data_IF_983508057513
#
_entry.id   IF_983508057513
#
_cell.length_a   1.000
_cell.length_b   1.000
_cell.length_c   1.000
_cell.angle_alpha   90.00
_cell.angle_beta   90.00
_cell.angle_gamma   90.00
#
_symmetry.space_group_name_H-M   'P 1'
#
loop_
_entity.id
_entity.type
_entity.pdbx_description
1 polymer ?
#
# COMPACT_ATOMS: atom_id res chain seq x y z
N UNK A 1 -7.52 18.43 -28.77
CA UNK A 1 -6.69 16.53 -28.70
C UNK A 1 -5.56 16.67 -28.54
N UNK A 2 -5.23 15.66 -27.53
CA UNK A 2 -3.80 16.18 -27.06
C UNK A 2 -3.07 14.71 -27.82
N UNK A 3 -2.24 14.88 -28.06
CA UNK A 3 -0.64 13.98 -28.77
C UNK A 3 -0.02 13.78 -27.54
N UNK A 4 0.26 12.23 -27.04
CA UNK A 4 0.93 11.50 -25.68
C UNK A 4 1.96 11.05 -26.96
N UNK A 5 2.84 11.00 -25.85
CA UNK A 5 4.24 10.69 -26.39
C UNK A 5 4.30 8.93 -26.32
N UNK A 6 4.94 8.42 -27.42
CA UNK A 6 4.84 6.73 -27.43
C UNK A 6 4.96 5.98 -25.78
N UNK A 7 6.18 6.86 -25.56
CA UNK A 7 6.50 6.03 -24.37
C UNK A 7 5.06 6.18 -22.83
N UNK A 8 4.02 7.22 -23.37
CA UNK A 8 2.74 6.88 -22.50
C UNK A 8 1.95 6.70 -22.87
N UNK A 9 1.94 5.02 -23.54
CA UNK A 9 1.11 4.60 -23.79
C UNK A 9 0.82 3.04 -23.41
N UNK A 10 0.00 2.68 -22.26
CA UNK A 10 0.35 1.37 -22.09
C UNK A 10 0.06 0.30 -23.53
N UNK A 11 1.13 -0.94 -23.54
CA UNK A 11 0.89 -2.04 -24.61
C UNK A 11 0.14 -3.15 -23.92
N UNK A 12 -0.75 -3.48 -24.96
CA UNK A 12 -1.63 -4.13 -24.10
C UNK A 12 -1.39 -6.23 -24.99
N UNK A 13 -2.50 -7.09 -23.64
CA UNK A 13 -2.93 -6.22 -22.97
C UNK A 13 -2.57 -6.53 -21.23
N UNK A 14 -3.09 -4.84 -20.86
CA UNK A 14 -2.98 -4.48 -19.28
C UNK A 14 -4.58 -4.42 -18.49
N UNK A 15 -5.04 -5.59 -17.56
CA UNK A 15 -6.65 -5.12 -16.69
C UNK A 15 -6.06 -4.18 -15.84
N UNK A 16 -6.65 -3.03 -15.75
CA UNK A 16 -6.06 -1.56 -15.09
C UNK A 16 -6.22 -2.23 -13.59
N UNK A 17 -6.16 -1.17 -12.51
CA UNK A 17 -6.54 -0.80 -11.40
C UNK A 17 -5.92 -1.44 -10.17
N UNK A 18 -5.19 -0.73 -9.27
CA UNK A 18 -3.82 -0.81 -8.24
C UNK A 18 -4.55 -0.45 -7.22
N UNK A 19 -5.43 0.18 -6.96
CA UNK A 19 -5.65 0.33 -5.33
C UNK A 19 -7.19 -1.02 -5.54
N UNK A 20 -6.60 -2.11 -4.55
CA UNK A 20 -7.20 -3.82 -4.56
C UNK A 20 -7.70 -3.82 -3.01
N UNK A 21 -8.90 -3.68 -3.06
CA UNK A 21 -9.67 -4.41 -1.54
C UNK A 21 -10.21 -5.86 -2.48
N UNK A 22 -10.74 -6.92 -1.64
CA UNK A 22 -11.72 -7.71 -1.68
C UNK A 22 -11.69 -9.19 -0.90
N UNK A 23 -11.94 -10.20 -1.30
CA UNK A 23 -12.23 -11.07 -0.21
C UNK A 23 -11.32 -12.47 -0.80
N UNK A 24 -10.29 -13.24 -0.10
CA UNK A 24 -9.57 -14.63 -0.58
C UNK A 24 -11.01 -15.49 -0.79
N UNK A 25 -10.62 -16.30 -2.26
CA UNK A 25 -11.35 -16.95 -2.99
C UNK A 25 -10.74 -18.56 -2.51
N UNK A 26 -9.18 -18.49 -2.80
CA UNK A 26 -8.31 -19.41 -2.31
C UNK A 26 -6.88 -18.88 -2.37
N UNK A 27 -6.55 -19.65 -1.41
CA UNK A 27 -4.78 -19.65 -1.08
C UNK A 27 -4.20 -21.03 -2.18
N UNK A 28 -2.85 -20.87 -2.53
CA UNK A 28 -1.93 -21.51 -3.01
C UNK A 28 -1.74 -22.95 -1.97
N UNK A 29 -1.63 -24.01 -2.21
CA UNK A 29 -2.09 -25.02 -1.15
C UNK A 29 -0.35 -25.23 -0.43
N UNK A 30 0.79 -24.44 -1.21
CA UNK A 30 1.94 -24.58 -0.82
C UNK A 30 2.77 -23.47 -0.29
N UNK A 31 1.04 -22.26 0.41
CA UNK A 31 1.12 -21.41 1.22
C UNK A 31 1.32 -21.47 2.55
N UNK A 32 2.52 -21.43 4.03
CA UNK A 32 1.78 -22.01 5.02
C UNK A 32 1.74 -20.94 5.80
N UNK A 33 1.32 -19.94 5.20
CA UNK A 33 0.35 -18.67 5.93
C UNK A 33 -0.98 -18.69 4.95
N UNK A 34 -1.38 -19.33 4.60
CA UNK A 34 -3.04 -19.63 3.79
C UNK A 34 -4.10 -18.92 4.57
N UNK A 35 -4.62 -17.98 4.35
CA UNK A 35 -5.56 -17.41 4.66
C UNK A 35 -6.91 -17.95 4.02
N UNK A 36 -7.91 -18.45 5.23
CA UNK A 36 -9.61 -18.99 4.90
C UNK A 36 -9.62 -18.15 3.97
N UNK A 37 -10.68 -18.84 2.78
CA UNK A 37 -11.92 -18.16 2.22
C UNK A 37 -12.71 -17.19 2.82
N UNK A 38 -13.27 -15.82 1.93
CA UNK A 38 -14.07 -15.10 2.57
C UNK A 38 -12.89 -13.70 3.89
N UNK A 39 -12.23 -14.09 3.73
CA UNK A 39 -10.87 -13.02 4.62
C UNK A 39 -10.98 -12.03 4.44
N UNK A 40 -11.47 -10.58 4.51
CA UNK A 40 -11.53 -9.39 3.89
C UNK A 40 -9.62 -9.07 4.33
N UNK A 41 -9.18 -8.51 2.78
CA UNK A 41 -8.06 -8.10 2.70
C UNK A 41 -7.93 -6.89 1.49
N UNK A 42 -7.30 -5.59 1.95
CA UNK A 42 -6.56 -5.17 1.32
C UNK A 42 -5.25 -5.63 0.70
N UNK A 43 -4.92 -4.97 -0.70
CA UNK A 43 -3.38 -5.94 -1.58
C UNK A 43 -2.34 -4.35 -1.64
N UNK A 44 -1.24 -4.38 -0.71
CA UNK A 44 -0.26 -3.41 -1.52
C UNK A 44 0.08 -3.99 -2.80
N UNK A 45 -0.23 -3.28 -3.85
CA UNK A 45 0.08 -3.53 -5.51
C UNK A 45 1.45 -3.46 -5.98
N UNK A 46 2.14 -3.09 -4.82
CA UNK A 46 3.83 -2.78 -5.34
C UNK A 46 4.52 -4.26 -5.57
N UNK A 47 5.06 -4.47 -6.40
CA UNK A 47 6.00 -5.68 -6.57
C UNK A 47 7.36 -5.63 -6.96
N UNK A 48 7.86 -5.93 -5.71
CA UNK A 48 9.13 -5.63 -5.09
C UNK A 48 9.99 -6.76 -5.35
N UNK A 49 11.54 -7.40 -5.41
CA UNK A 49 11.91 -8.42 -5.02
C UNK A 49 12.34 -9.08 -3.83
N UNK A 50 11.85 -8.03 -2.39
CA UNK A 50 12.10 -8.07 -0.96
C UNK A 50 13.27 -8.66 -0.40
N UNK A 51 14.14 -8.75 -1.44
CA UNK A 51 15.80 -9.17 -1.32
C UNK A 51 17.08 -8.64 -1.52
N UNK A 52 16.96 -7.32 -2.02
CA UNK A 52 17.61 -6.71 -2.38
C UNK A 52 18.03 -5.36 -1.00
N UNK A 53 19.26 -4.98 -0.94
CA UNK A 53 19.52 -4.02 -0.52
C UNK A 53 18.47 -2.90 0.09
N UNK A 54 18.02 -2.45 -1.04
CA UNK A 54 16.79 -1.65 -0.52
C UNK A 54 15.44 -2.28 -0.13
N UNK A 55 15.06 -3.24 -0.84
CA UNK A 55 13.90 -3.96 0.26
C UNK A 55 14.29 -4.37 1.29
N UNK A 56 15.23 -4.56 1.44
CA UNK A 56 15.55 -4.84 3.22
C UNK A 56 16.10 -3.93 4.19
N UNK A 57 16.40 -2.62 3.22
CA UNK A 57 16.76 -1.63 4.20
C UNK A 57 14.93 -0.66 5.04
N UNK A 58 15.46 -0.65 6.29
CA UNK A 58 14.60 0.09 6.84
C UNK A 58 14.77 1.44 6.91
N UNK A 59 14.22 2.25 7.43
CA UNK A 59 14.34 3.77 7.07
C UNK A 59 14.03 4.14 8.31
N UNK A 60 15.06 4.74 9.30
CA UNK A 60 14.75 6.13 10.12
C UNK A 60 15.01 7.34 9.12
N UNK A 61 13.83 7.32 8.72
CA UNK A 61 13.60 8.75 7.71
C UNK A 61 13.08 9.96 8.83
N UNK A 62 13.75 10.64 9.66
CA UNK A 62 14.46 12.13 9.86
C UNK A 62 15.38 12.38 10.83
N UNK A 63 16.80 12.78 10.78
CA UNK A 63 17.52 13.32 11.47
C UNK A 63 17.61 12.62 12.98
N UNK A 64 19.22 12.73 13.24
CA UNK A 64 19.62 11.92 14.51
C UNK A 64 18.39 13.12 15.67
N UNK A 65 17.74 12.83 16.14
CA UNK A 65 17.16 13.43 17.40
C UNK A 65 16.77 11.94 18.25
N UNK A 66 17.64 11.49 18.95
CA UNK A 66 17.40 10.63 20.05
C UNK A 66 16.22 10.64 20.51
N UNK A 67 15.31 9.35 20.69
CA UNK A 67 14.01 9.11 21.21
C UNK A 67 12.81 8.84 20.16
N UNK A 68 12.59 7.53 19.99
CA UNK A 68 11.59 6.90 19.65
C UNK A 68 11.44 5.65 18.72
N UNK A 69 10.95 4.74 19.57
CA UNK A 69 10.48 3.52 19.11
C UNK A 69 10.49 3.15 18.17
N UNK A 70 10.94 3.66 16.93
CA UNK A 70 10.39 3.06 15.17
C UNK A 70 10.16 2.50 14.57
N UNK A 71 8.15 1.98 15.30
CA UNK A 71 7.75 0.89 14.39
C UNK A 71 7.12 1.42 13.08
N UNK A 72 7.34 2.59 12.81
CA UNK A 72 7.25 3.17 11.64
C UNK A 72 8.15 3.31 10.35
N UNK A 73 8.99 2.07 10.30
CA UNK A 73 10.08 2.18 9.57
C UNK A 73 9.52 1.76 8.35
N UNK A 74 9.05 2.44 7.06
CA UNK A 74 8.64 1.88 5.86
C UNK A 74 10.00 1.29 4.93
N UNK A 75 9.74 0.17 4.44
CA UNK A 75 10.71 -0.20 3.41
C UNK A 75 10.80 0.43 2.48
N UNK A 76 12.12 0.58 1.76
CA UNK A 76 12.65 1.47 0.81
C UNK A 76 12.35 0.44 -0.23
N UNK A 77 10.69 0.57 -0.94
CA UNK A 77 10.62 0.34 -2.40
C UNK A 77 11.00 0.67 -3.79
N UNK A 78 11.18 2.13 -3.25
CA UNK A 78 11.62 2.99 -4.52
C UNK A 78 12.85 2.81 -4.57
N UNK A 79 13.79 2.08 -5.53
CA UNK A 79 14.79 1.56 -5.55
C UNK A 79 15.20 0.26 -5.79
N UNK A 80 14.08 -0.71 -5.87
CA UNK A 80 13.87 -2.17 -6.17
C UNK A 80 15.41 -2.41 -7.01
N UNK A 81 16.01 -3.32 -6.92
CA UNK A 81 17.39 -3.48 -8.43
C UNK A 81 16.54 -4.24 -9.15
N UNK A 82 15.07 -5.40 -8.90
CA UNK A 82 14.62 -5.50 -10.17
C UNK A 82 13.94 -4.25 -10.64
N UNK A 83 13.49 -3.21 -10.51
CA UNK A 83 12.62 -1.93 -11.11
C UNK A 83 10.81 -1.73 -10.05
N UNK A 84 10.90 -1.13 -9.78
CA UNK A 84 9.59 -1.06 -9.05
C UNK A 84 8.20 -1.13 -10.13
N UNK A 85 7.57 -2.20 -10.05
CA UNK A 85 6.28 -2.23 -11.08
C UNK A 85 4.80 -2.43 -9.94
N UNK A 86 3.75 -2.75 -10.14
CA UNK A 86 2.59 -2.57 -9.82
C UNK A 86 1.96 -3.31 -10.41
N UNK A 87 1.09 -4.44 -9.32
CA UNK A 87 0.08 -4.82 -10.31
C UNK A 87 -1.30 -3.65 -10.65
N UNK A 88 -1.94 -4.01 -12.04
CA UNK A 88 -2.85 -3.17 -12.72
C UNK A 88 -2.65 -2.19 -13.07
N UNK A 89 -1.32 -1.60 -13.50
CA UNK A 89 -0.69 -0.39 -14.03
C UNK A 89 0.56 -0.87 -14.69
N UNK A 90 1.48 -1.68 -14.98
CA UNK A 90 2.38 -2.46 -15.57
C UNK A 90 2.63 -3.74 -16.32
N UNK A 91 3.01 -3.61 -17.31
CA UNK A 91 2.45 -5.10 -17.91
C UNK A 91 3.81 -5.99 -17.43
N UNK A 92 4.38 -6.09 -16.91
CA UNK A 92 5.67 -7.09 -16.41
C UNK A 92 4.97 -7.93 -15.60
N UNK A 93 3.24 -7.68 -15.16
CA UNK A 93 2.54 -8.56 -14.39
C UNK A 93 1.15 -8.92 -15.04
N UNK A 94 0.44 -9.90 -14.75
CA UNK A 94 -0.76 -10.23 -15.71
C UNK A 94 -1.84 -9.87 -14.31
N UNK A 95 -2.59 -8.60 -14.38
CA UNK A 95 -3.85 -8.76 -13.92
C UNK A 95 -4.38 -7.44 -13.45
N UNK A 96 -4.89 -7.22 -12.85
CA UNK A 96 -5.36 -5.38 -12.12
C UNK A 96 -6.91 -6.07 -11.27
N UNK A 97 -6.88 -4.76 -10.66
CA UNK A 97 -8.15 -4.64 -9.84
C UNK A 97 -9.79 -4.23 -10.44
N UNK A 98 -9.35 -4.05 -11.79
CA UNK A 98 -10.80 -3.63 -12.63
C UNK A 98 -11.08 -5.65 -13.27
N UNK A 99 -11.21 -6.20 -12.73
CA UNK A 99 -11.75 -7.65 -12.95
C UNK A 99 -12.23 -8.49 -11.65
N UNK A 100 -13.50 -9.47 -11.79
CA UNK A 100 -13.64 -9.68 -10.80
C UNK A 100 -12.80 -10.94 -9.64
N UNK A 101 -11.76 -11.00 -10.37
CA UNK A 101 -10.53 -11.82 -10.07
C UNK A 101 -9.06 -11.22 -10.28
N UNK A 102 -8.54 -11.16 -9.09
CA UNK A 102 -6.60 -11.06 -9.54
C UNK A 102 -5.75 -12.03 -8.33
N UNK A 103 -5.01 -12.53 -9.05
CA UNK A 103 -3.93 -13.29 -8.15
C UNK A 103 -2.75 -12.28 -7.72
N UNK A 104 -1.98 -12.09 -6.54
CA UNK A 104 -1.52 -11.37 -5.84
C UNK A 104 -0.19 -12.52 -5.37
N UNK A 105 0.99 -11.98 -4.83
CA UNK A 105 1.92 -12.68 -3.87
C UNK A 105 0.99 -12.63 -2.38
N UNK A 106 1.25 -13.44 -1.43
CA UNK A 106 0.72 -13.63 -0.25
C UNK A 106 1.52 -12.30 0.52
N UNK A 107 2.48 -12.13 0.34
CA UNK A 107 3.08 -11.30 1.25
C UNK A 107 2.74 -9.62 0.91
N UNK A 108 1.77 -9.49 -0.45
CA UNK A 108 1.11 -8.08 -0.97
C UNK A 108 -0.48 -8.07 -0.17
N UNK A 109 -0.16 -9.11 0.77
CA UNK A 109 -1.88 -8.98 1.06
C UNK A 109 -1.87 -8.59 2.76
N UNK A 110 -2.53 -7.61 3.33
CA UNK A 110 -3.04 -6.93 4.28
C UNK A 110 -4.46 -7.50 4.90
N UNK A 111 -4.86 -8.21 5.86
CA UNK A 111 -5.64 -8.49 6.39
C UNK A 111 -6.89 -7.29 6.97
N UNK A 112 -7.34 -7.00 6.40
CA UNK A 112 -8.35 -6.19 6.81
C UNK A 112 -9.27 -6.20 8.44
N UNK A 113 -9.22 -5.40 9.17
CA UNK A 113 -10.13 -5.78 11.07
C UNK A 113 -10.94 -5.81 10.63
N UNK A 114 -12.10 -6.54 11.26
CA UNK A 114 -13.10 -6.30 11.19
C UNK A 114 -14.03 -5.08 11.90
N UNK A 115 -14.78 -4.42 11.03
CA UNK A 115 -15.38 -3.25 10.96
C UNK A 115 -16.29 -3.40 12.48
N UNK A 116 -15.66 -2.55 13.63
CA UNK A 116 -16.55 -2.83 14.39
C UNK A 116 -17.29 -1.23 14.87
N UNK A 117 -17.56 -0.39 13.86
CA UNK A 117 -18.28 0.97 14.00
C UNK A 117 -19.77 1.12 13.78
N UNK A 118 -20.01 1.96 14.31
CA UNK A 118 -21.64 1.76 13.89
C UNK A 118 -22.08 2.09 12.43
N UNK A 119 -23.43 1.72 12.10
CA UNK A 119 -23.20 2.14 10.56
C UNK A 119 -22.98 1.08 9.65
N UNK A 120 -24.00 1.46 8.17
CA UNK A 120 -23.81 0.95 6.98
C UNK A 120 -22.55 1.82 6.20
N UNK A 121 -21.39 1.06 6.82
CA UNK A 121 -19.86 1.35 5.74
C UNK A 121 -19.35 -0.07 4.83
N UNK A 122 -19.25 0.26 3.84
CA UNK A 122 -18.63 -0.56 3.17
C UNK A 122 -17.30 -0.77 3.42
N UNK A 123 -16.77 -1.68 4.40
CA UNK A 123 -15.39 -2.19 4.52
C UNK A 123 -14.43 -2.41 3.37
N UNK A 124 -14.95 -2.76 2.03
CA UNK A 124 -13.89 -3.13 0.92
C UNK A 124 -13.92 -1.86 0.20
N UNK A 125 -14.66 -0.86 0.51
CA UNK A 125 -14.75 0.11 -0.30
C UNK A 125 -14.12 1.31 0.31
N UNK A 126 -13.82 1.55 1.72
CA UNK A 126 -12.71 2.03 2.63
C UNK A 126 -11.33 1.53 1.92
N UNK A 127 -11.47 0.47 2.24
CA UNK A 127 -9.83 -0.18 2.27
C UNK A 127 -9.53 0.00 0.54
N UNK A 128 -9.98 0.22 -0.06
CA UNK A 128 -9.60 0.48 -1.58
C UNK A 128 -8.78 1.60 -1.35
N UNK A 129 -9.68 2.64 -0.75
CA UNK A 129 -9.14 4.46 -0.51
C UNK A 129 -7.58 4.33 0.35
N UNK A 130 -7.29 3.04 1.26
CA UNK A 130 -6.14 3.01 1.82
C UNK A 130 -4.42 3.60 0.98
N UNK A 131 -4.60 2.74 -0.24
CA UNK A 131 -3.39 2.91 -1.31
C UNK A 131 -3.51 4.83 -1.67
N UNK A 132 -4.13 5.59 -2.50
CA UNK A 132 -4.62 6.81 -2.34
C UNK A 132 -3.97 7.32 -0.89
N UNK A 133 -4.59 7.01 -0.04
CA UNK A 133 -3.92 7.36 1.39
C UNK A 133 -2.83 7.36 1.26
N UNK A 134 -2.23 6.00 1.40
CA UNK A 134 -0.33 6.05 1.60
C UNK A 134 0.54 7.02 1.31
N UNK A 135 -0.48 6.99 -0.56
CA UNK A 135 0.63 7.90 -1.21
C UNK A 135 0.79 9.33 -0.69
N UNK A 136 -0.34 9.70 -0.53
CA UNK A 136 -0.44 10.82 0.20
C UNK A 136 0.19 11.42 1.60
N UNK A 137 -0.41 10.49 2.33
CA UNK A 137 0.67 10.03 3.58
C UNK A 137 2.13 10.32 3.21
N UNK A 138 2.87 9.64 2.39
CA UNK A 138 4.03 9.36 2.52
C UNK A 138 4.94 10.85 1.90
N UNK A 139 3.96 11.31 1.14
CA UNK A 139 4.31 12.76 0.16
C UNK A 139 4.27 13.62 1.96
N UNK A 140 3.79 13.17 2.62
CA UNK A 140 2.99 14.58 3.74
C UNK A 140 4.51 14.89 4.52
N UNK A 141 4.75 13.08 4.55
CA UNK A 141 5.94 12.70 5.65
C UNK A 141 6.80 13.21 5.16
N UNK A 142 7.27 12.87 3.81
CA UNK A 142 9.01 13.37 3.21
C UNK A 142 8.53 14.86 3.16
N UNK A 143 7.80 15.81 3.65
CA UNK A 143 7.84 17.05 3.05
C UNK A 143 8.12 17.43 4.42
N UNK A 144 7.97 17.09 5.41
CA UNK A 144 8.77 17.45 6.64
C UNK A 144 7.43 17.94 7.87
N UNK A 145 6.10 17.64 7.34
CA UNK A 145 4.81 18.81 7.51
C UNK A 145 4.45 17.98 8.79
N UNK A 146 5.14 19.01 9.50
CA UNK A 146 4.14 17.76 11.14
C UNK A 146 3.35 18.83 11.56
N UNK A 147 2.55 19.76 10.94
CA UNK A 147 1.14 20.56 11.39
C UNK A 147 0.55 21.38 10.44
N UNK A 148 -0.73 20.83 9.93
CA UNK A 148 -1.86 21.45 8.85
C UNK A 148 -2.94 22.44 9.77
N UNK A 149 -2.34 23.42 9.94
CA UNK A 149 -4.09 24.31 10.16
C UNK A 149 -5.15 23.44 10.33
N UNK A 150 -5.83 22.72 11.62
CA UNK A 150 -7.19 22.59 10.96
C UNK A 150 -7.61 21.03 11.05
N UNK A 151 -6.38 20.13 11.16
CA UNK A 151 -6.24 18.93 11.24
C UNK A 151 -6.27 18.36 12.31
N UNK A 152 -7.17 17.36 13.21
CA UNK A 152 -7.37 17.12 13.99
C UNK A 152 -7.18 15.34 13.77
N UNK A 153 -5.42 14.87 13.61
CA UNK A 153 -5.38 13.44 14.01
C UNK A 153 -5.42 13.25 15.09
N UNK A 154 -5.65 11.93 15.87
CA UNK A 154 -6.19 11.40 16.87
C UNK A 154 -4.86 11.93 17.98
N UNK A 155 -5.70 12.62 18.98
CA UNK A 155 -5.11 13.07 20.43
C UNK A 155 -3.42 11.91 20.87
N UNK A 156 -2.79 12.46 20.84
CA UNK A 156 -1.64 12.57 22.03
C UNK A 156 -1.71 13.26 22.72
N UNK A 157 -1.85 13.53 24.42
CA UNK A 157 -1.58 14.62 25.02
C UNK A 157 -0.38 15.17 24.89
N UNK A 158 -0.08 16.39 24.27
CA UNK A 158 1.06 17.03 24.55
C UNK A 158 1.18 17.37 26.24
N UNK A 159 1.96 16.90 26.55
CA UNK A 159 2.18 17.57 28.07
C UNK A 159 3.38 18.47 28.50
N UNK A 160 2.78 19.55 28.18
CA UNK A 160 3.63 20.97 28.11
C UNK A 160 4.36 21.06 29.65
N UNK A 161 5.56 21.21 29.80
CA UNK A 161 6.72 21.78 30.72
C UNK A 161 7.03 23.22 30.84
N UNK A 162 6.83 23.98 31.73
CA UNK A 162 7.23 25.62 31.91
C UNK A 162 8.38 25.46 32.43
#
# INVERSE_FOLDING_TARGET
>A
MLKFPPAQTANTPLIMGHEIAGRIISSSPNNAAALPPGTPVLIDPRLICSTCPQCTATTTSAAPDDDDDDEDSEPQSQGCAAGLSFVGFSTAVKGGGFASRVAVKASAVHVLPEWKGEGKRDLLADAALVEPLAVAWHAVKRAGVVEVPGWVGGGGESGGKG
#
